data_IF_930262295337
#
_entry.id   IF_930262295337
#
_cell.length_a   1.000
_cell.length_b   1.000
_cell.length_c   1.000
_cell.angle_alpha   90.00
_cell.angle_beta   90.00
_cell.angle_gamma   90.00
#
_symmetry.space_group_name_H-M   'P 1'
#
loop_
_entity.id
_entity.type
_entity.pdbx_description
1 polymer ?
#
# COMPACT_ATOMS: atom_id res chain seq x y z
N UNK A 1 0.26 -3.28 -35.01
CA UNK A 1 -0.24 -3.75 -33.66
C UNK A 1 0.94 -4.15 -33.11
N UNK A 2 0.83 -3.49 -32.05
CA UNK A 2 1.62 -3.46 -30.83
C UNK A 2 1.46 -4.38 -29.66
N UNK A 3 2.83 -5.45 -30.02
CA UNK A 3 2.60 -6.30 -29.11
C UNK A 3 3.04 -5.67 -27.67
N UNK A 4 2.14 -5.22 -26.86
CA UNK A 4 2.45 -5.09 -25.67
C UNK A 4 2.17 -6.39 -24.75
N UNK A 5 3.68 -7.11 -24.25
CA UNK A 5 3.26 -7.73 -23.52
C UNK A 5 3.36 -7.29 -22.31
N UNK A 6 2.83 -8.13 -21.06
CA UNK A 6 1.61 -7.74 -20.28
C UNK A 6 2.99 -7.72 -18.92
N UNK A 7 2.87 -6.69 -18.08
CA UNK A 7 4.37 -5.98 -17.32
C UNK A 7 4.73 -6.96 -16.85
N UNK A 8 6.42 -7.62 -16.10
CA UNK A 8 6.40 -8.46 -15.48
C UNK A 8 7.28 -8.41 -14.07
N UNK A 9 6.65 -9.39 -12.95
CA UNK A 9 7.40 -8.81 -11.41
C UNK A 9 8.23 -8.20 -11.60
N UNK A 10 9.60 -8.28 -11.63
CA UNK A 10 10.79 -8.10 -11.97
C UNK A 10 10.29 -6.35 -12.66
N UNK A 11 9.71 -5.92 -13.88
CA UNK A 11 9.60 -4.91 -14.45
C UNK A 11 8.93 -3.79 -13.47
N UNK A 12 7.70 -4.66 -12.46
CA UNK A 12 7.22 -3.91 -11.61
C UNK A 12 8.31 -3.03 -10.02
N UNK A 13 9.34 -4.31 -10.01
CA UNK A 13 9.75 -4.15 -8.44
C UNK A 13 11.27 -3.21 -9.20
N UNK A 14 11.65 -3.06 -10.27
CA UNK A 14 12.17 -1.99 -11.43
C UNK A 14 11.87 -0.22 -11.25
N UNK A 15 10.93 -0.71 -11.39
CA UNK A 15 9.57 0.46 -11.61
C UNK A 15 9.81 1.07 -9.55
N UNK A 16 9.39 0.05 -8.61
CA UNK A 16 9.60 0.68 -7.57
C UNK A 16 10.48 1.40 -6.94
N UNK A 17 11.78 0.91 -7.36
CA UNK A 17 13.54 1.01 -7.16
C UNK A 17 13.15 2.70 -7.53
N UNK A 18 12.63 2.83 -9.09
CA UNK A 18 13.08 4.19 -9.31
C UNK A 18 12.14 4.96 -9.39
N UNK A 19 10.74 5.01 -8.27
CA UNK A 19 9.91 5.68 -8.21
C UNK A 19 10.50 6.05 -6.49
N UNK A 20 11.45 5.34 -5.50
CA UNK A 20 11.97 5.48 -4.32
C UNK A 20 12.96 6.29 -4.72
N UNK A 21 13.65 6.23 -6.02
CA UNK A 21 14.66 7.31 -5.86
C UNK A 21 14.24 8.54 -6.58
N UNK A 22 13.59 8.70 -7.22
CA UNK A 22 12.69 9.62 -7.65
C UNK A 22 11.76 10.49 -6.99
N UNK A 23 10.80 9.71 -6.19
CA UNK A 23 9.81 11.02 -5.29
C UNK A 23 11.00 11.58 -4.36
N UNK A 24 10.24 13.12 -4.35
CA UNK A 24 11.31 13.66 -3.25
C UNK A 24 11.30 13.60 -1.96
N UNK A 25 12.16 13.42 -1.37
CA UNK A 25 12.48 12.84 0.14
C UNK A 25 11.80 13.83 0.98
N UNK A 26 12.27 14.96 0.49
CA UNK A 26 12.45 16.42 1.24
C UNK A 26 10.76 17.09 1.52
N UNK A 27 10.18 17.03 0.52
CA UNK A 27 8.83 17.51 0.35
C UNK A 27 7.43 16.21 0.79
N UNK A 28 7.71 14.87 0.32
CA UNK A 28 6.94 14.05 0.80
C UNK A 28 7.00 13.24 1.48
N UNK A 29 8.17 12.90 2.46
CA UNK A 29 8.76 12.05 3.21
C UNK A 29 8.91 10.89 2.70
N UNK A 30 9.94 10.32 3.29
CA UNK A 30 10.50 9.02 2.77
C UNK A 30 9.27 7.70 2.65
N UNK A 31 8.08 7.85 3.68
CA UNK A 31 7.19 6.74 3.74
C UNK A 31 6.23 6.72 3.26
N UNK A 32 6.15 8.01 1.86
CA UNK A 32 4.77 8.56 1.47
C UNK A 32 4.37 7.52 -0.18
N UNK A 33 5.56 7.85 -0.96
CA UNK A 33 5.98 7.60 -2.56
C UNK A 33 5.11 6.60 -3.08
N UNK A 34 5.15 5.36 -1.94
CA UNK A 34 4.00 3.95 -1.82
C UNK A 34 2.77 3.90 -2.43
N UNK A 35 2.09 5.25 -1.34
CA UNK A 35 0.49 5.64 -1.04
C UNK A 35 0.31 5.75 -3.23
N UNK A 36 1.28 6.63 -3.44
CA UNK A 36 1.39 6.97 -4.64
C UNK A 36 1.36 6.21 -5.57
N UNK A 37 2.17 5.26 -5.45
CA UNK A 37 2.50 4.10 -6.51
C UNK A 37 0.96 3.17 -6.53
N UNK A 38 0.81 2.55 -5.48
CA UNK A 38 -0.52 1.52 -5.16
C UNK A 38 -1.53 2.69 -5.49
N UNK A 39 -1.84 4.00 -5.59
CA UNK A 39 -2.99 4.28 -5.83
C UNK A 39 -3.18 4.42 -7.14
N UNK A 40 -1.48 4.49 -8.36
CA UNK A 40 -1.61 4.36 -9.46
C UNK A 40 -1.46 3.48 -10.30
N UNK A 41 -0.77 2.47 -9.71
CA UNK A 41 -0.99 0.84 -10.15
C UNK A 41 -3.03 0.51 -10.15
N UNK A 42 -3.81 0.83 -9.02
CA UNK A 42 -5.00 0.76 -9.05
C UNK A 42 -5.53 1.33 -9.91
N UNK A 43 -5.41 2.57 -9.92
CA UNK A 43 -6.53 3.47 -11.06
C UNK A 43 -6.08 3.20 -12.55
N UNK A 44 -4.77 2.51 -12.68
CA UNK A 44 -4.22 2.14 -13.89
C UNK A 44 -4.69 0.95 -14.60
N UNK A 45 -5.42 0.56 -13.80
CA UNK A 45 -5.75 -1.09 -14.16
C UNK A 45 -5.02 -2.19 -14.11
N UNK A 46 -4.11 -1.97 -13.05
CA UNK A 46 -2.79 -3.08 -13.15
C UNK A 46 -3.11 -3.24 -11.60
N UNK A 47 -4.29 -3.86 -10.43
CA UNK A 47 -4.28 -4.01 -9.29
C UNK A 47 -3.25 -5.50 -8.32
N UNK A 48 -2.99 -6.21 -9.18
CA UNK A 48 -2.38 -7.36 -9.06
C UNK A 48 -0.84 -6.72 -8.66
N UNK A 49 0.05 -5.88 -9.13
CA UNK A 49 1.02 -5.80 -8.75
C UNK A 49 1.14 -4.73 -7.02
N UNK A 50 -0.46 -4.51 -6.52
CA UNK A 50 -0.44 -4.46 -5.08
C UNK A 50 0.40 -5.08 -4.54
N UNK A 51 0.41 -6.88 -4.68
CA UNK A 51 1.11 -7.63 -3.83
C UNK A 51 2.93 -7.63 -4.38
N UNK A 52 2.95 -7.18 -5.36
CA UNK A 52 4.35 -7.22 -5.71
C UNK A 52 5.02 -5.85 -4.88
N UNK A 53 4.11 -4.66 -4.67
CA UNK A 53 4.40 -3.33 -3.79
C UNK A 53 4.46 -3.76 -2.62
N UNK A 54 4.16 -4.41 -2.09
CA UNK A 54 4.13 -4.72 -0.65
C UNK A 54 5.11 -6.17 -0.33
N UNK A 55 5.56 -7.02 -1.06
CA UNK A 55 6.18 -7.83 -0.97
C UNK A 55 7.95 -6.66 -1.42
N UNK A 56 8.42 -6.22 -2.07
CA UNK A 56 9.43 -4.99 -2.35
C UNK A 56 9.54 -4.83 -0.61
N UNK A 57 8.21 -4.03 -0.13
CA UNK A 57 7.89 -2.97 0.93
C UNK A 57 8.86 -3.99 2.17
N UNK A 58 8.09 -5.35 2.33
CA UNK A 58 8.18 -5.98 4.08
C UNK A 58 9.81 -6.24 3.67
N UNK A 59 10.22 -5.94 2.71
CA UNK A 59 12.06 -6.67 2.91
C UNK A 59 12.93 -5.27 2.87
N UNK A 60 12.32 -4.29 3.51
CA UNK A 60 13.10 -3.45 3.80
C UNK A 60 13.21 -3.41 5.43
N UNK A 61 14.63 -2.75 5.91
CA UNK A 61 14.63 -2.88 7.17
C UNK A 61 14.10 -2.54 8.42
N UNK A 62 12.71 -1.22 7.64
CA UNK A 62 12.03 -0.18 8.62
C UNK A 62 10.97 -1.81 8.36
N UNK A 63 10.76 -2.45 7.96
CA UNK A 63 9.73 -3.29 8.27
C UNK A 63 9.75 -5.00 8.65
N UNK A 64 11.38 -5.08 9.30
CA UNK A 64 11.52 -6.35 10.04
C UNK A 64 10.89 -6.62 11.69
N UNK A 65 9.79 -5.84 11.76
CA UNK A 65 8.75 -6.43 12.94
C UNK A 65 7.83 -6.44 12.14
N UNK A 66 6.86 -7.14 13.03
CA UNK A 66 5.11 -7.73 12.80
C UNK A 66 4.04 -6.24 12.94
N UNK A 67 4.40 -5.50 14.22
CA UNK A 67 3.67 -4.28 14.23
C UNK A 67 4.42 -3.64 13.34
N UNK A 68 5.05 -3.25 12.75
CA UNK A 68 5.43 -2.43 11.44
C UNK A 68 5.38 -2.88 9.62
N UNK A 69 4.93 -4.45 10.17
CA UNK A 69 4.10 -4.76 8.80
C UNK A 69 2.68 -4.49 8.62
N UNK A 70 2.01 -4.46 9.80
CA UNK A 70 0.66 -4.35 10.29
C UNK A 70 0.30 -3.12 10.14
N UNK A 71 1.11 -2.34 10.63
CA UNK A 71 0.97 -0.44 9.96
C UNK A 71 1.25 -0.57 8.76
N UNK A 72 2.14 -0.68 8.24
CA UNK A 72 1.83 -0.57 6.57
C UNK A 72 0.96 -1.08 5.51
N UNK A 73 0.48 -2.67 5.87
CA UNK A 73 -0.95 -3.42 5.26
C UNK A 73 -1.87 -2.43 5.43
N UNK A 74 -2.28 -1.98 6.85
CA UNK A 74 -3.22 -1.06 7.08
C UNK A 74 -3.19 0.58 6.77
N UNK A 75 -1.97 0.78 6.55
CA UNK A 75 -1.80 2.05 5.50
C UNK A 75 -2.13 1.68 4.48
N UNK A 76 -1.54 1.04 3.35
CA UNK A 76 -2.47 0.18 2.17
C UNK A 76 -3.94 0.03 1.85
N UNK A 77 -4.25 -0.22 2.85
CA UNK A 77 -5.67 -0.72 2.68
C UNK A 77 -6.43 0.55 3.13
N UNK A 78 -6.14 1.26 3.74
CA UNK A 78 -6.90 3.07 4.35
C UNK A 78 -6.41 3.66 2.58
N UNK A 79 -5.31 3.55 2.48
CA UNK A 79 -4.98 4.30 0.67
C UNK A 79 -6.32 3.93 -0.11
N UNK A 80 -6.33 2.23 -0.34
CA UNK A 80 -7.11 1.68 -1.23
C UNK A 80 -8.49 2.02 -1.28
N UNK A 81 -9.14 1.74 0.16
CA UNK A 81 -10.37 2.23 0.65
C UNK A 81 -10.50 3.55 0.18
N UNK A 82 -9.98 4.39 -0.17
CA UNK A 82 -10.23 6.11 0.13
C UNK A 82 -10.00 5.95 -1.56
N UNK A 83 -9.38 4.77 -2.41
CA UNK A 83 -9.36 5.17 -3.68
C UNK A 83 -10.95 4.51 -4.45
N UNK A 84 -11.56 4.19 -3.69
CA UNK A 84 -12.84 3.66 -4.36
C UNK A 84 -14.11 4.93 -4.21
N UNK A 85 -14.16 6.32 -4.38
CA UNK A 85 -15.02 7.24 -3.76
C UNK A 85 -14.49 7.63 -6.05
N UNK A 86 -13.30 7.47 -6.16
CA UNK A 86 -12.69 7.65 -7.51
C UNK A 86 -12.72 6.79 -8.45
N UNK A 87 -12.30 5.89 -8.21
CA UNK A 87 -12.30 4.39 -9.12
C UNK A 87 -13.53 3.50 -8.88
N UNK A 88 -14.02 3.41 -8.11
CA UNK A 88 -14.95 2.31 -7.89
C UNK A 88 -14.40 1.38 -6.56
N UNK A 89 -15.47 0.57 -6.56
CA UNK A 89 -15.17 -0.39 -5.62
C UNK A 89 -14.12 -1.63 -6.00
N UNK A 90 -14.67 -2.45 -7.45
CA UNK A 90 -13.66 -3.76 -8.04
C UNK A 90 -12.32 -3.06 -7.77
N UNK A 91 -11.37 -2.17 -8.31
CA UNK A 91 -9.90 -2.37 -8.65
C UNK A 91 -9.48 -2.33 -7.12
N UNK A 92 -9.76 -1.20 -6.12
CA UNK A 92 -9.43 -1.19 -5.13
C UNK A 92 -9.18 -2.62 -4.15
N UNK A 93 -10.21 -3.21 -4.42
CA UNK A 93 -10.80 -4.69 -3.55
C UNK A 93 -9.84 -5.63 -4.21
N UNK A 94 -10.11 -5.40 -5.21
CA UNK A 94 -8.46 -6.88 -6.08
C UNK A 94 -7.55 -6.12 -5.49
N UNK A 95 -6.88 -5.51 -5.44
CA UNK A 95 -5.66 -5.02 -4.51
C UNK A 95 -5.08 -5.15 -3.28
N UNK A 96 -6.63 -5.00 -2.52
CA UNK A 96 -6.64 -5.85 -0.87
C UNK A 96 -6.37 -6.80 -1.07
N UNK A 97 -7.13 -7.64 -2.22
CA UNK A 97 -7.63 -9.12 -2.04
C UNK A 97 -5.80 -9.75 -2.46
N UNK A 98 -4.98 -9.23 -3.04
CA UNK A 98 -3.82 -9.52 -3.96
C UNK A 98 -2.58 -9.24 -2.67
N UNK A 99 -2.40 -7.99 -1.90
CA UNK A 99 -2.30 -8.06 -1.04
C UNK A 99 -1.88 -9.38 0.29
N UNK A 100 -3.72 -8.74 0.49
CA UNK A 100 -3.85 -10.11 1.59
C UNK A 100 -3.68 -11.81 1.76
N UNK A 101 -3.34 -12.33 -0.16
CA UNK A 101 -2.71 -13.31 -0.12
C UNK A 101 -1.48 -13.68 0.03
N UNK A 102 -0.62 -12.62 -0.06
CA UNK A 102 0.76 -12.69 -0.06
C UNK A 102 1.17 -12.57 1.64
N UNK A 103 0.35 -11.98 2.39
CA UNK A 103 0.29 -11.38 4.07
C UNK A 103 0.55 -13.12 4.31
N UNK A 104 1.40 -12.89 5.35
CA UNK A 104 1.85 -13.76 6.78
C UNK A 104 0.81 -13.78 7.75
N UNK A 105 0.28 -15.09 7.91
CA UNK A 105 -0.95 -14.86 8.90
C UNK A 105 -0.54 -13.84 10.46
N UNK A 106 0.55 -13.67 10.90
CA UNK A 106 1.32 -13.31 11.86
C UNK A 106 1.19 -11.96 11.94
N UNK A 107 0.92 -11.32 10.43
CA UNK A 107 1.21 -9.80 10.14
C UNK A 107 -0.33 -9.28 9.78
N UNK A 108 -1.50 -10.11 9.95
CA UNK A 108 -2.52 -10.14 9.55
C UNK A 108 -3.68 -9.24 10.79
N UNK A 109 -3.65 -7.23 10.58
CA UNK A 109 -3.81 -6.53 11.52
C UNK A 109 -5.62 -6.85 11.48
N UNK A 110 -6.53 -7.44 12.68
CA UNK A 110 -7.98 -7.79 12.77
C UNK A 110 -8.39 -6.25 13.58
N UNK A 111 -7.20 -5.48 14.20
CA UNK A 111 -7.77 -4.26 14.72
C UNK A 111 -8.38 -3.18 13.90
N UNK A 112 -8.96 -2.29 14.69
CA UNK A 112 -10.13 -1.39 13.81
C UNK A 112 -9.28 -0.23 14.12
N UNK A 113 -9.49 0.55 12.81
CA UNK A 113 -8.68 1.99 12.74
C UNK A 113 -9.06 3.17 13.58
N UNK A 114 -10.52 2.75 14.19
CA UNK A 114 -11.24 4.14 15.45
C UNK A 114 -10.39 3.96 16.57
N UNK A 115 -9.20 4.76 17.13
CA UNK A 115 -9.47 5.07 18.73
C UNK A 115 -10.50 5.86 18.88
N UNK A 116 -11.15 5.86 19.93
CA UNK A 116 -12.06 6.94 20.05
C UNK A 116 -11.19 7.96 20.56
N UNK A 117 -11.04 9.16 20.42
CA UNK A 117 -10.72 10.43 21.20
C UNK A 117 -11.63 10.56 22.50
N UNK A 118 -11.14 9.84 23.18
CA UNK A 118 -11.95 10.12 24.58
C UNK A 118 -11.42 11.64 24.79
N UNK A 119 -12.05 12.51 24.62
CA UNK A 119 -11.39 13.76 25.44
C UNK A 119 -11.55 13.94 26.77
N UNK A 120 -10.97 13.60 27.62
CA UNK A 120 -10.82 13.87 28.84
C UNK A 120 -11.27 15.64 29.09
N UNK A 121 -12.55 15.72 28.47
CA UNK A 121 -13.13 16.70 29.43
C UNK A 121 -12.83 17.06 30.88
N UNK A 122 -11.85 17.44 31.11
CA UNK A 122 -11.66 18.12 32.76
C UNK A 122 -12.94 18.84 33.54
N UNK A 123 -13.77 18.69 33.88
CA UNK A 123 -14.56 19.23 35.10
C UNK A 123 -13.76 20.17 35.48
N UNK A 124 -13.84 21.19 35.36
CA UNK A 124 -14.23 22.69 36.29
C UNK A 124 -15.42 23.28 36.47
#
# INVERSE_FOLDING_TARGET
MNSHSDPTAEEAITLFQELEKKFPSQTLGEDRWYLIAISALTGGGQPEFAANLYTYLVQKPQYSTTESRKALVRRLREALVKCVSIIGVCKPLEAVFSIAAVERPEDKDYSFSRYIVTHSCKQG
#
